data_IF_388539927094
#
_entry.id   IF_388539927094
#
_cell.length_a   1.000
_cell.length_b   1.000
_cell.length_c   1.000
_cell.angle_alpha   90.00
_cell.angle_beta   90.00
_cell.angle_gamma   90.00
#
_symmetry.space_group_name_H-M   'P 1'
#
loop_
_entity.id
_entity.type
_entity.pdbx_description
1 polymer ?
#
# COMPACT_ATOMS: atom_id res chain seq x y z
N UNK A 1 7.67 -5.34 12.13
CA UNK A 1 8.53 -4.51 11.06
C UNK A 1 9.73 -5.73 10.70
N UNK A 2 10.06 -5.25 9.57
CA UNK A 2 11.69 -6.65 9.03
C UNK A 2 12.22 -5.66 8.32
N UNK A 3 13.40 -5.42 8.71
CA UNK A 3 14.65 -4.80 8.24
C UNK A 3 15.47 -5.89 7.45
N UNK A 4 15.08 -5.23 5.84
CA UNK A 4 16.13 -6.06 4.50
C UNK A 4 17.45 -5.52 4.45
N UNK A 5 18.07 -6.18 4.44
CA UNK A 5 19.71 -5.60 4.15
C UNK A 5 19.63 -5.53 2.90
N UNK A 6 19.18 -6.08 1.74
CA UNK A 6 19.34 -5.90 0.61
C UNK A 6 18.47 -5.51 -0.48
N UNK A 7 17.88 -5.45 -1.56
CA UNK A 7 16.57 -5.10 -2.43
C UNK A 7 15.90 -6.28 -2.89
N UNK A 8 16.50 -7.56 -2.53
CA UNK A 8 16.02 -8.99 -2.58
C UNK A 8 14.27 -8.83 -2.66
N UNK A 9 13.92 -8.89 -4.23
CA UNK A 9 12.49 -9.25 -4.07
C UNK A 9 11.82 -10.76 -3.81
N UNK A 10 12.71 -11.49 -3.91
CA UNK A 10 12.40 -12.87 -3.47
C UNK A 10 12.20 -12.87 -1.76
N UNK A 11 12.98 -12.50 -1.42
CA UNK A 11 13.09 -12.30 0.54
C UNK A 11 11.84 -11.75 0.98
N UNK A 12 11.91 -10.16 -0.15
CA UNK A 12 10.64 -9.87 0.67
C UNK A 12 8.92 -10.15 0.02
N UNK A 13 9.12 -11.01 -0.74
CA UNK A 13 8.06 -11.46 -1.36
C UNK A 13 7.63 -12.65 -0.63
N UNK A 14 8.68 -13.78 0.10
CA UNK A 14 8.42 -14.82 0.97
C UNK A 14 7.71 -14.05 2.08
N UNK A 15 8.17 -12.94 2.63
CA UNK A 15 7.42 -12.16 3.87
C UNK A 15 6.44 -11.63 4.00
N UNK A 16 6.16 -10.86 2.84
CA UNK A 16 4.84 -10.93 2.39
C UNK A 16 3.49 -11.39 2.13
N UNK A 17 4.21 -12.60 1.63
CA UNK A 17 2.96 -13.72 1.69
C UNK A 17 2.89 -15.03 2.63
N UNK A 18 3.55 -14.69 3.52
CA UNK A 18 3.50 -15.71 4.90
C UNK A 18 2.80 -14.32 5.59
N UNK A 19 2.88 -13.43 5.94
CA UNK A 19 2.34 -12.69 6.88
C UNK A 19 1.26 -11.82 6.28
N UNK A 20 0.60 -11.68 4.83
CA UNK A 20 -0.18 -11.57 4.82
C UNK A 20 -1.50 -12.87 4.16
N UNK A 21 -1.03 -13.54 3.21
CA UNK A 21 -1.86 -14.37 3.02
C UNK A 21 -1.80 -15.57 3.68
N UNK A 22 -1.15 -15.71 4.93
CA UNK A 22 -1.06 -16.83 6.28
C UNK A 22 -1.49 -16.75 7.30
N UNK A 23 -0.93 -15.76 7.88
CA UNK A 23 -0.86 -15.04 9.13
C UNK A 23 -2.22 -14.09 9.39
N UNK A 24 -2.36 -13.03 8.58
CA UNK A 24 -3.16 -12.32 8.32
C UNK A 24 -2.75 -11.07 9.31
N UNK A 25 -1.51 -10.88 9.20
CA UNK A 25 -1.25 -9.73 9.80
C UNK A 25 -0.42 -8.69 9.04
N UNK A 26 -0.38 -7.36 9.61
CA UNK A 26 0.21 -5.99 8.33
C UNK A 26 1.67 -6.80 8.80
N UNK A 27 2.49 -6.46 7.74
CA UNK A 27 3.90 -6.21 7.95
C UNK A 27 4.63 -5.05 7.13
N UNK A 28 5.56 -4.56 8.29
CA UNK A 28 5.87 -3.65 7.22
C UNK A 28 7.49 -3.89 7.09
N UNK A 29 8.17 -3.55 5.16
CA UNK A 29 9.59 -3.76 5.60
C UNK A 29 10.87 -2.61 4.89
N UNK A 30 11.52 -2.43 5.41
CA UNK A 30 12.25 -1.22 5.23
C UNK A 30 13.51 -1.85 5.18
N UNK A 31 14.31 -1.11 4.22
CA UNK A 31 15.86 -1.35 3.54
C UNK A 31 16.67 -0.69 4.61
N UNK A 32 17.79 -1.35 5.26
CA UNK A 32 18.74 -1.09 6.46
C UNK A 32 19.50 -0.33 5.75
N UNK A 33 20.24 -0.12 4.22
CA UNK A 33 20.70 1.56 4.63
C UNK A 33 20.10 2.55 4.54
N UNK A 34 18.52 2.56 4.14
CA UNK A 34 18.06 3.44 4.83
C UNK A 34 17.27 3.92 6.20
N UNK A 35 17.23 2.99 7.14
CA UNK A 35 17.63 2.72 8.17
C UNK A 35 18.06 3.00 9.11
N UNK A 36 20.01 3.38 8.68
CA UNK A 36 21.20 3.27 8.86
C UNK A 36 21.24 5.29 8.64
N UNK A 37 20.82 5.89 7.78
CA UNK A 37 21.20 7.06 7.40
C UNK A 37 19.97 7.85 8.26
N UNK A 38 18.80 7.32 8.58
CA UNK A 38 17.40 7.45 9.19
C UNK A 38 17.15 9.30 9.12
N UNK A 39 16.73 9.38 7.68
CA UNK A 39 16.50 10.34 7.17
C UNK A 39 15.24 10.97 7.51
N UNK A 40 14.72 11.84 8.30
CA UNK A 40 13.53 12.34 8.50
C UNK A 40 12.46 12.12 7.01
N UNK A 41 12.40 12.82 6.36
CA UNK A 41 11.83 12.35 5.01
C UNK A 41 11.43 11.24 4.87
N UNK A 42 12.21 9.70 4.92
CA UNK A 42 11.98 8.66 5.31
C UNK A 42 11.57 7.81 6.01
N UNK A 43 11.51 8.48 7.05
CA UNK A 43 10.83 8.08 8.57
C UNK A 43 9.74 8.14 8.46
N UNK A 44 9.05 9.88 7.72
CA UNK A 44 7.82 10.14 7.37
C UNK A 44 7.07 8.77 6.39
N UNK A 45 7.70 9.16 5.33
CA UNK A 45 7.28 7.73 4.25
C UNK A 45 7.02 7.01 4.68
N UNK A 46 7.63 6.09 5.53
CA UNK A 46 7.57 4.92 6.49
C UNK A 46 6.55 4.76 7.41
N UNK A 47 6.44 5.77 8.28
CA UNK A 47 4.88 6.10 8.76
C UNK A 47 4.07 6.33 7.98
N UNK A 48 3.30 6.96 7.04
CA UNK A 48 2.47 6.85 6.70
C UNK A 48 1.29 5.67 6.16
N UNK A 49 2.79 4.95 5.48
CA UNK A 49 2.30 3.56 4.99
C UNK A 49 2.08 2.54 6.59
N UNK A 50 2.98 2.97 7.38
CA UNK A 50 2.22 1.97 8.78
C UNK A 50 0.95 2.47 9.29
N UNK A 51 0.75 3.78 9.62
CA UNK A 51 -0.80 4.05 9.47
C UNK A 51 -1.99 3.65 8.35
N UNK A 52 -1.31 3.69 7.43
CA UNK A 52 -2.67 3.11 6.20
C UNK A 52 -3.00 1.24 6.68
N UNK A 53 -1.82 0.45 7.17
CA UNK A 53 -1.55 -1.05 7.21
C UNK A 53 -2.53 -1.21 8.20
N UNK A 54 -2.76 0.05 9.18
CA UNK A 54 -3.62 -0.30 10.13
C UNK A 54 -4.94 -0.05 10.18
N UNK A 55 -5.20 0.40 9.28
CA UNK A 55 -6.71 0.91 8.62
C UNK A 55 -6.96 2.25 9.50
N UNK A 56 -5.92 3.28 9.35
CA UNK A 56 -5.91 4.98 9.71
C UNK A 56 -6.07 5.40 8.66
N UNK A 57 -6.36 6.86 8.81
CA UNK A 57 -5.71 7.77 7.56
C UNK A 57 -5.04 8.38 7.87
N UNK A 58 -4.22 9.14 7.12
CA UNK A 58 -3.05 10.10 6.70
C UNK A 58 -3.52 11.40 6.84
N UNK A 59 -4.41 11.59 6.36
CA UNK A 59 -5.21 12.95 5.92
C UNK A 59 -6.68 12.82 5.55
N UNK A 60 -7.38 13.74 5.21
CA UNK A 60 -8.96 13.83 4.80
C UNK A 60 -8.70 15.46 3.93
N UNK A 61 -9.25 15.16 2.61
CA UNK A 61 -9.16 16.08 1.43
C UNK A 61 -10.66 16.31 2.08
N UNK A 62 -10.96 18.58 2.76
CA UNK A 62 -11.81 18.45 2.32
C UNK A 62 -12.01 19.14 1.32
N UNK A 63 -13.37 19.23 0.54
CA UNK A 63 -13.98 19.28 -0.67
C UNK A 63 -14.31 21.03 -0.05
N UNK A 64 -14.37 21.86 -1.10
CA UNK A 64 -15.11 23.26 -1.04
C UNK A 64 -16.66 23.39 -1.20
N UNK A 65 -17.43 24.00 -0.78
CA UNK A 65 -18.83 23.33 -1.05
C UNK A 65 -19.41 23.07 -2.60
N UNK A 66 -18.80 23.24 -3.62
CA UNK A 66 -18.84 23.35 -4.90
C UNK A 66 -19.35 21.74 -5.23
N UNK A 67 -18.46 20.66 -4.42
CA UNK A 67 -18.14 19.14 -5.03
C UNK A 67 -19.17 18.76 -3.90
N UNK A 68 -19.77 19.24 -2.76
CA UNK A 68 -20.38 18.03 -1.90
C UNK A 68 -21.79 17.80 -2.65
N UNK A 69 -22.34 17.76 -3.74
CA UNK A 69 -22.71 16.85 -4.16
C UNK A 69 -22.31 15.91 -5.36
N UNK A 70 -21.27 15.50 -5.50
CA UNK A 70 -20.41 14.56 -5.74
C UNK A 70 -19.76 13.48 -5.14
N UNK A 71 -19.52 14.29 -3.77
CA UNK A 71 -18.59 13.61 -2.70
C UNK A 71 -19.33 13.40 -1.44
N UNK A 72 -20.71 12.81 -1.45
CA UNK A 72 -20.78 12.57 -0.36
C UNK A 72 -20.97 11.00 0.23
N UNK A 73 -21.65 11.19 1.16
CA UNK A 73 -21.38 10.17 1.87
C UNK A 73 -22.59 8.43 1.06
N UNK A 74 -23.11 8.97 -0.16
CA UNK A 74 -23.69 7.98 -0.57
C UNK A 74 -22.87 7.73 -2.21
N UNK A 75 -21.35 8.36 -1.91
CA UNK A 75 -21.04 7.97 -3.26
C UNK A 75 -19.69 6.53 -2.62
N UNK A 76 -19.65 5.73 -3.91
CA UNK A 76 -18.30 5.09 -3.80
C UNK A 76 -17.66 5.18 -4.77
N UNK A 77 -16.05 5.32 -4.74
CA UNK A 77 -15.09 5.39 -5.76
C UNK A 77 -14.41 3.83 -5.26
N UNK A 78 -14.02 3.54 -6.72
CA UNK A 78 -13.74 2.44 -7.57
C UNK A 78 -12.35 2.38 -8.19
N UNK A 79 -11.63 1.56 -7.73
CA UNK A 79 -10.31 1.75 -8.86
C UNK A 79 -10.39 0.49 -9.23
N UNK A 80 -9.96 -0.14 -10.00
CA UNK A 80 -9.40 -1.12 -11.23
C UNK A 80 -8.46 -1.11 -12.04
N UNK A 81 -7.89 -2.21 -11.92
CA UNK A 81 -6.23 -2.74 -12.81
C UNK A 81 -6.37 -3.80 -13.37
N UNK A 82 -5.50 -4.18 -14.05
CA UNK A 82 -5.58 -5.42 -15.03
C UNK A 82 -3.75 -5.29 -15.08
N UNK A 83 -3.00 -6.12 -14.63
CA UNK A 83 -1.59 -6.37 -14.59
C UNK A 83 -1.10 -7.51 -15.40
N UNK A 84 -0.81 -7.53 -16.28
CA UNK A 84 -0.01 -8.65 -17.33
C UNK A 84 1.28 -9.01 -16.99
N UNK A 85 1.63 -10.55 -17.68
CA UNK A 85 3.11 -10.82 -17.31
C UNK A 85 3.89 -9.97 -18.15
N UNK A 86 5.32 -9.69 -17.88
CA UNK A 86 6.48 -8.96 -18.90
C UNK A 86 6.04 -9.84 -19.83
N UNK A 87 7.19 -9.01 -21.76
CA UNK A 87 6.98 -9.78 -22.80
C UNK A 87 7.95 -10.73 -22.73
N UNK A 88 7.49 -11.57 -23.20
CA UNK A 88 8.00 -12.79 -23.41
C UNK A 88 7.83 -14.21 -22.63
N UNK A 89 7.04 -14.02 -21.29
CA UNK A 89 6.57 -14.72 -20.04
C UNK A 89 5.20 -15.47 -20.35
N UNK A 90 4.43 -16.26 -20.67
CA UNK A 90 3.52 -16.49 -20.53
C UNK A 90 2.94 -16.75 -19.34
N UNK A 91 2.11 -16.35 -18.64
CA UNK A 91 1.75 -16.01 -17.20
C UNK A 91 0.28 -15.21 -17.16
N UNK A 92 -0.31 -15.47 -16.19
CA UNK A 92 -1.86 -15.15 -16.48
C UNK A 92 -1.81 -13.91 -16.18
N UNK A 93 -2.60 -13.26 -16.46
CA UNK A 93 -3.50 -11.43 -15.67
C UNK A 93 -3.80 -11.48 -14.33
N UNK A 94 -3.33 -10.74 -13.59
CA UNK A 94 -3.64 -10.13 -12.50
C UNK A 94 -5.13 -9.65 -12.45
N UNK A 95 -6.06 -9.22 -11.82
CA UNK A 95 -7.16 -8.30 -12.01
C UNK A 95 -6.81 -8.22 -10.04
N UNK A 96 -7.20 -6.65 -9.98
CA UNK A 96 -7.45 -6.34 -8.92
C UNK A 96 -8.25 -5.00 -9.01
N UNK A 97 -9.28 -4.99 -7.72
CA UNK A 97 -10.28 -3.90 -6.98
C UNK A 97 -10.02 -3.67 -6.04
N UNK A 98 -10.27 -1.91 -5.65
CA UNK A 98 -10.17 -0.76 -4.59
C UNK A 98 -11.56 -0.50 -4.59
N UNK A 99 -12.08 -0.95 -3.22
CA UNK A 99 -13.49 0.34 -3.06
C UNK A 99 -13.14 1.28 -2.23
N UNK A 100 -13.50 2.48 -2.15
CA UNK A 100 -14.06 3.20 -0.57
C UNK A 100 -14.53 2.60 -0.02
N UNK A 101 -14.25 2.84 1.50
CA UNK A 101 -15.06 2.29 2.67
C UNK A 101 -15.83 3.88 3.44
N UNK A 102 -15.05 4.72 2.88
CA UNK A 102 -15.96 6.26 3.86
C UNK A 102 -15.12 7.26 2.78
N UNK A 103 -15.74 8.19 2.55
CA UNK A 103 -16.07 9.48 1.82
C UNK A 103 -15.27 10.79 2.80
#
# INVERSE_FOLDING_TARGET
MFILMDKNSFVYGKIKRFCECKLGIPSQCVQYAHVQKAQPQYISNVLIKFIANLGGFTNTAFAQQTVKGILDNTTVVIGADVSHSPPGLKGPSMAAMTVSMNL
#
